data_IF_414605470071
#
_entry.id   IF_414605470071
#
_cell.length_a   1.000
_cell.length_b   1.000
_cell.length_c   1.000
_cell.angle_alpha   90.00
_cell.angle_beta   90.00
_cell.angle_gamma   90.00
#
_symmetry.space_group_name_H-M   'P 1'
#
loop_
_entity.id
_entity.type
_entity.pdbx_description
1 polymer ?
#
# COMPACT_ATOMS: atom_id res chain seq x y z
N UNK A 1 -1.63 16.50 -9.00
CA UNK A 1 -1.13 14.55 -9.33
C UNK A 1 -2.49 14.09 -9.40
N UNK A 2 -2.52 13.63 -10.62
CA UNK A 2 -4.07 12.73 -10.92
C UNK A 2 -3.73 11.23 -10.52
N UNK A 3 -4.51 10.48 -10.27
CA UNK A 3 -4.46 8.94 -10.09
C UNK A 3 -3.85 8.22 -11.27
N UNK A 4 -4.20 8.65 -12.55
CA UNK A 4 -3.56 7.93 -13.54
C UNK A 4 -2.52 8.20 -13.91
N UNK A 5 -1.93 9.12 -13.30
CA UNK A 5 -0.24 9.43 -13.68
C UNK A 5 0.26 8.33 -12.78
N UNK A 6 -0.15 8.52 -10.99
CA UNK A 6 0.70 7.77 -10.45
C UNK A 6 0.68 6.37 -10.49
N UNK A 7 -0.65 5.50 -11.38
CA UNK A 7 -0.78 4.27 -11.97
C UNK A 7 0.27 4.31 -13.12
N UNK A 8 -0.13 5.42 -14.07
CA UNK A 8 1.21 5.03 -14.95
C UNK A 8 2.39 5.04 -14.56
N UNK A 9 2.94 5.35 -13.80
CA UNK A 9 3.89 5.64 -13.21
C UNK A 9 4.54 4.50 -12.15
N UNK A 10 3.46 3.71 -11.48
CA UNK A 10 3.45 2.96 -10.70
C UNK A 10 3.68 1.60 -11.91
N UNK A 11 2.98 1.75 -13.12
CA UNK A 11 3.37 0.56 -14.27
C UNK A 11 2.27 -0.16 -14.39
N UNK A 12 1.18 -0.25 -13.19
CA UNK A 12 -0.01 -0.77 -13.76
C UNK A 12 -0.75 -0.89 -15.04
N UNK A 13 -0.63 0.16 -15.72
CA UNK A 13 -1.61 0.66 -16.80
C UNK A 13 -0.69 -0.94 -17.53
N UNK A 14 0.45 -0.79 -17.49
CA UNK A 14 1.23 -1.55 -18.43
C UNK A 14 1.23 -3.13 -18.39
N UNK A 15 0.93 -3.29 -16.59
CA UNK A 15 1.10 -4.88 -16.51
C UNK A 15 -0.50 -4.83 -17.29
N UNK A 16 -1.29 -4.34 -16.81
CA UNK A 16 -2.69 -4.88 -17.53
C UNK A 16 -2.82 -4.79 -18.96
N UNK A 17 -2.10 -3.96 -19.45
CA UNK A 17 -2.18 -3.98 -21.30
C UNK A 17 -0.95 -5.19 -21.43
N UNK A 18 -0.22 -5.97 -20.86
CA UNK A 18 0.57 -6.96 -21.12
C UNK A 18 -0.18 -7.88 -20.92
N UNK A 19 -0.98 -8.09 -19.69
CA UNK A 19 -1.93 -9.23 -19.23
C UNK A 19 -3.14 -9.62 -20.09
N UNK A 20 -3.65 -8.41 -20.81
CA UNK A 20 -4.69 -7.95 -21.73
C UNK A 20 -4.44 -8.51 -23.11
N UNK A 21 -2.90 -8.55 -23.41
CA UNK A 21 -2.79 -8.56 -24.83
C UNK A 21 -3.09 -7.06 -25.73
N UNK A 22 -3.12 -6.43 -24.79
CA UNK A 22 -3.63 -4.78 -25.61
C UNK A 22 -2.49 -3.94 -25.48
N UNK A 23 -2.91 -2.59 -26.78
CA UNK A 23 -2.07 -1.80 -26.98
C UNK A 23 -2.07 -0.96 -25.21
N UNK A 24 -1.12 -0.61 -25.10
CA UNK A 24 -1.08 0.39 -23.58
C UNK A 24 -2.20 1.71 -23.97
N UNK A 25 -1.72 2.11 -25.26
CA UNK A 25 -2.92 3.49 -25.56
C UNK A 25 -4.16 2.96 -25.12
N UNK A 26 -4.66 1.81 -25.52
CA UNK A 26 -5.96 1.37 -25.68
C UNK A 26 -6.28 0.78 -23.54
N UNK A 27 -5.25 -0.02 -23.30
CA UNK A 27 -5.57 0.13 -21.80
C UNK A 27 -5.45 1.76 -20.83
N UNK A 28 -5.08 2.36 -21.21
CA UNK A 28 -5.02 4.14 -20.84
C UNK A 28 -6.28 4.79 -21.21
N UNK A 29 -6.85 4.71 -22.42
CA UNK A 29 -7.92 5.01 -22.50
C UNK A 29 -9.83 4.13 -21.87
N UNK A 30 -9.56 3.18 -22.07
CA UNK A 30 -10.09 2.27 -21.06
C UNK A 30 -10.24 2.53 -19.61
N UNK A 31 -9.16 2.89 -19.26
CA UNK A 31 -8.58 3.17 -17.52
C UNK A 31 -9.43 4.42 -17.91
N UNK A 32 -9.21 5.82 -18.43
CA UNK A 32 -9.30 7.10 -18.39
C UNK A 32 -11.49 7.21 -18.06
N UNK A 33 -11.73 5.90 -18.71
CA UNK A 33 -13.56 5.95 -18.91
C UNK A 33 -13.88 5.09 -17.65
N UNK A 34 -13.22 4.76 -17.75
CA UNK A 34 -13.61 3.17 -16.01
C UNK A 34 -13.38 3.96 -14.66
N UNK A 35 -12.45 4.62 -14.40
CA UNK A 35 -11.91 5.73 -13.31
C UNK A 35 -12.78 6.36 -12.28
N UNK A 36 -13.51 7.52 -13.22
CA UNK A 36 -14.51 8.11 -12.70
C UNK A 36 -15.76 7.69 -11.99
N UNK A 37 -16.20 6.55 -12.81
CA UNK A 37 -17.23 5.33 -11.99
C UNK A 37 -16.65 4.86 -11.02
N UNK A 38 -15.65 4.26 -10.84
CA UNK A 38 -14.75 3.66 -9.92
C UNK A 38 -14.71 4.20 -8.87
N UNK A 39 -14.19 5.54 -9.02
CA UNK A 39 -13.97 6.61 -7.74
C UNK A 39 -15.26 7.39 -6.94
N UNK A 40 -16.14 6.89 -8.24
CA UNK A 40 -17.45 7.73 -7.69
C UNK A 40 -18.25 6.60 -6.87
N UNK A 41 -17.87 5.31 -7.20
CA UNK A 41 -18.24 4.34 -6.27
C UNK A 41 -17.88 4.65 -4.88
N UNK A 42 -16.57 4.39 -4.65
CA UNK A 42 -15.36 4.57 -3.81
C UNK A 42 -16.15 5.83 -2.68
N UNK A 43 -16.50 6.86 -2.97
CA UNK A 43 -16.72 7.82 -2.83
C UNK A 43 -18.13 7.98 -2.42
N UNK A 44 -18.99 7.25 -3.10
CA UNK A 44 -20.39 6.66 -1.93
C UNK A 44 -19.85 5.92 -1.10
N UNK A 45 -18.93 4.89 -0.99
CA UNK A 45 -18.92 4.40 -0.02
C UNK A 45 -18.39 4.83 1.01
N UNK A 46 -17.19 5.53 0.71
CA UNK A 46 -17.10 6.43 2.22
C UNK A 46 -18.01 7.54 2.71
N UNK A 47 -18.93 7.68 1.84
CA UNK A 47 -19.62 9.38 2.94
C UNK A 47 -21.00 7.68 3.10
N UNK A 48 -20.86 6.39 2.94
CA UNK A 48 -22.04 5.50 3.54
C UNK A 48 -21.25 4.77 5.21
N UNK A 49 -20.02 4.50 4.85
CA UNK A 49 -19.56 3.84 5.60
C UNK A 49 -18.28 4.60 6.62
N UNK A 50 -18.32 5.54 6.00
CA UNK A 50 -16.66 6.70 6.59
C UNK A 50 -15.29 6.72 5.88
N UNK A 51 -14.48 7.08 6.05
CA UNK A 51 -13.48 6.77 5.18
C UNK A 51 -12.61 5.35 6.22
N UNK A 52 -12.92 4.97 7.40
CA UNK A 52 -12.54 4.49 8.66
C UNK A 52 -13.09 3.09 8.28
N UNK A 53 -14.37 2.98 7.76
CA UNK A 53 -15.21 1.87 7.52
C UNK A 53 -14.29 1.30 5.75
N UNK A 54 -14.41 2.30 4.85
CA UNK A 54 -14.24 2.09 3.77
C UNK A 54 -12.33 1.53 3.70
N UNK A 55 -11.67 1.75 4.90
CA UNK A 55 -10.28 1.48 4.95
C UNK A 55 -10.11 0.29 5.89
N UNK A 56 -11.49 -0.39 6.74
CA UNK A 56 -11.39 -1.82 7.36
C UNK A 56 -11.73 -2.67 6.35
N UNK A 57 -12.97 -2.11 5.26
CA UNK A 57 -13.00 -3.28 4.28
C UNK A 57 -12.00 -3.33 2.89
N UNK A 58 -11.30 -2.53 2.62
CA UNK A 58 -10.07 -2.47 1.85
C UNK A 58 -9.24 -3.25 2.15
N UNK A 59 -8.70 -3.17 3.44
CA UNK A 59 -8.27 -4.46 4.19
C UNK A 59 -8.49 -5.48 4.31
N UNK A 60 -9.99 -5.64 5.13
CA UNK A 60 -10.38 -7.04 4.59
C UNK A 60 -10.61 -7.99 3.27
N UNK A 61 -10.53 -7.24 1.96
CA UNK A 61 -10.56 -7.20 0.81
C UNK A 61 -9.26 -7.99 0.03
N UNK A 62 -7.91 -7.00 0.92
CA UNK A 62 -6.47 -7.62 0.37
C UNK A 62 -5.80 -6.55 0.51
N UNK A 63 -6.03 -5.56 1.05
CA UNK A 63 -5.66 -3.82 1.18
C UNK A 63 -4.62 -3.90 -0.05
N UNK A 64 -3.39 -3.16 0.95
CA UNK A 64 -2.48 -2.86 0.12
C UNK A 64 -1.10 -3.95 -1.01
N UNK A 65 -1.91 -5.45 -0.81
CA UNK A 65 -2.08 -6.44 -1.83
C UNK A 65 -2.74 -6.63 -2.91
N UNK A 66 -3.38 -5.86 -3.01
CA UNK A 66 -4.38 -5.71 -4.15
C UNK A 66 -3.76 -5.00 -5.50
N UNK A 67 -3.00 -4.04 -4.96
CA UNK A 67 -2.10 -3.46 -5.97
C UNK A 67 -1.02 -4.04 -6.11
N UNK A 68 -0.33 -4.75 -5.43
CA UNK A 68 0.46 -5.80 -5.73
C UNK A 68 0.50 -7.11 -6.34
N UNK A 69 -0.55 -7.21 -6.48
CA UNK A 69 -0.96 -8.55 -7.44
C UNK A 69 -1.87 -8.15 -8.65
N UNK A 70 -1.62 -6.85 -8.95
CA UNK A 70 -1.97 -6.16 -10.01
C UNK A 70 -0.76 -6.08 -10.90
N UNK A 71 0.48 -5.49 -9.66
CA UNK A 71 1.79 -5.03 -10.25
C UNK A 71 2.69 -6.45 -10.47
N UNK A 72 2.03 -7.48 -10.10
CA UNK A 72 3.09 -8.96 -9.79
C UNK A 72 3.26 -9.20 -10.93
N UNK A 73 4.14 -10.35 -11.36
CA UNK A 73 4.05 -11.42 -12.58
C UNK A 73 3.09 -12.39 -12.77
N UNK A 74 1.76 -12.62 -11.02
CA UNK A 74 1.15 -13.78 -11.49
C UNK A 74 0.27 -12.88 -11.99
N UNK A 75 -1.23 -13.72 -12.61
CA UNK A 75 -2.26 -13.11 -12.93
C UNK A 75 -2.97 -12.37 -12.21
N UNK A 76 -3.95 -11.21 -12.21
CA UNK A 76 -4.55 -10.82 -11.75
C UNK A 76 -5.55 -11.46 -11.68
N UNK A 77 -5.86 -11.35 -9.25
CA UNK A 77 -7.24 -12.55 -9.32
C UNK A 77 -8.41 -11.60 -9.53
N UNK A 78 -9.15 -11.73 -11.03
CA UNK A 78 -10.51 -10.96 -11.04
C UNK A 78 -11.52 -10.80 -10.14
N UNK A 79 -11.07 -12.33 -9.32
CA UNK A 79 -12.27 -12.73 -7.99
C UNK A 79 -12.29 -11.88 -7.00
N UNK A 80 -11.50 -11.08 -6.76
CA UNK A 80 -11.32 -9.94 -6.02
C UNK A 80 -11.65 -8.90 -6.44
N UNK A 81 -11.16 -8.47 -7.60
CA UNK A 81 -11.91 -7.56 -8.33
C UNK A 81 -12.96 -7.47 -8.46
N UNK A 82 -14.00 -8.48 -8.57
CA UNK A 82 -15.34 -8.64 -8.73
C UNK A 82 -15.61 -8.10 -7.21
N UNK A 83 -14.99 -8.72 -6.12
CA UNK A 83 -15.52 -8.65 -5.18
C UNK A 83 -15.69 -6.91 -4.54
N UNK A 84 -14.31 -6.62 -4.81
CA UNK A 84 -14.26 -4.81 -4.79
C UNK A 84 -15.00 -3.97 -5.25
N UNK A 85 -16.03 -4.46 -6.70
CA UNK A 85 -16.93 -4.42 -7.35
C UNK A 85 -18.06 -4.09 -6.92
N UNK A 86 -18.55 -5.83 -6.34
CA UNK A 86 -19.62 -5.51 -6.06
C UNK A 86 -19.92 -4.98 -4.71
N UNK A 87 -18.70 -4.30 -3.68
CA UNK A 87 -18.66 -3.61 -2.70
C UNK A 87 -19.16 -2.17 -2.94
N UNK A 88 -18.44 -1.61 -3.97
CA UNK A 88 -18.33 -0.20 -4.12
C UNK A 88 -19.57 0.20 -4.98
N UNK A 89 -20.10 -0.93 -5.93
CA UNK A 89 -21.04 -0.44 -7.15
C UNK A 89 -22.30 -0.87 -6.38
N UNK A 90 -22.60 -1.67 -5.28
CA UNK A 90 -23.57 -3.09 -4.75
C UNK A 90 -24.36 -3.76 -5.16
N UNK A 91 -24.15 -3.65 -7.23
CA UNK A 91 -24.76 -5.19 -7.76
C UNK A 91 -23.48 -5.11 -8.80
N UNK A 92 -23.69 -6.47 -9.34
CA UNK A 92 -22.61 -6.63 -10.17
C UNK A 92 -23.05 -6.17 -12.19
N UNK A 93 -24.98 -6.04 -11.95
CA UNK A 93 -25.75 -5.04 -12.57
C UNK A 93 -24.72 -3.51 -12.95
N UNK A 94 -24.32 -3.19 -11.84
CA UNK A 94 -23.93 -1.62 -12.23
C UNK A 94 -22.57 -1.45 -12.51
N UNK A 95 -21.68 -2.44 -12.33
CA UNK A 95 -20.51 -2.68 -13.00
C UNK A 95 -20.96 -3.16 -14.40
N UNK A 96 -21.60 -3.81 -14.67
CA UNK A 96 -21.73 -4.10 -16.21
C UNK A 96 -21.98 -3.37 -17.12
N UNK A 97 -22.91 -2.14 -16.41
CA UNK A 97 -23.10 -0.96 -16.89
C UNK A 97 -22.45 0.24 -17.36
N UNK A 98 -21.23 0.07 -16.37
CA UNK A 98 -20.23 1.26 -16.35
C UNK A 98 -18.96 0.53 -17.38
N UNK A 99 -19.01 -0.66 -17.07
CA UNK A 99 -18.02 -1.33 -18.53
C UNK A 99 -19.24 -0.83 -20.00
N UNK A 100 -19.81 -1.17 -19.92
CA UNK A 100 -21.10 -0.57 -21.45
C UNK A 100 -20.54 0.60 -21.71
N UNK A 101 -20.83 1.67 -20.55
CA UNK A 101 -21.07 2.73 -20.94
C UNK A 101 -19.46 3.46 -21.73
N UNK A 102 -18.70 2.89 -20.63
CA UNK A 102 -17.24 3.01 -21.04
C UNK A 102 -16.62 2.37 -22.40
N UNK A 103 -17.51 1.46 -22.85
CA UNK A 103 -17.18 1.10 -24.48
C UNK A 103 -17.70 1.50 -25.51
N UNK A 104 -19.17 2.31 -24.66
CA UNK A 104 -19.53 3.17 -25.97
C UNK A 104 -18.78 4.68 -25.75
N UNK A 105 -18.21 4.91 -24.62
CA UNK A 105 -17.48 6.25 -24.86
C UNK A 105 -16.23 5.88 -25.31
N UNK A 106 -15.11 4.91 -25.35
CA UNK A 106 -14.19 5.16 -25.96
C UNK A 106 -13.75 3.88 -27.61
N UNK A 107 -15.29 3.26 -27.78
CA UNK A 107 -15.14 2.51 -28.95
C UNK A 107 -14.52 1.14 -28.74
N UNK A 108 -13.66 0.80 -27.61
CA UNK A 108 -13.31 -0.45 -26.90
C UNK A 108 -14.29 -1.34 -27.16
N UNK A 109 -13.85 -2.79 -27.45
CA UNK A 109 -14.21 -4.48 -26.93
C UNK A 109 -15.39 -4.26 -25.95
N UNK A 110 -16.39 -4.33 -25.15
CA UNK A 110 -17.28 -4.24 -23.87
C UNK A 110 -16.69 -5.61 -23.24
N UNK A 111 -16.24 -6.52 -23.93
CA UNK A 111 -15.76 -7.87 -23.44
C UNK A 111 -13.83 -7.36 -22.91
N UNK A 112 -13.34 -6.65 -23.36
CA UNK A 112 -12.36 -6.14 -22.74
C UNK A 112 -12.53 -4.99 -22.08
N UNK A 113 -13.45 -4.74 -21.61
CA UNK A 113 -13.88 -3.22 -20.88
C UNK A 113 -14.27 -3.86 -19.63
N UNK A 114 -14.92 -5.31 -19.86
CA UNK A 114 -15.30 -5.99 -18.67
C UNK A 114 -13.85 -6.64 -17.46
N UNK A 115 -13.41 -6.92 -18.72
CA UNK A 115 -11.69 -7.77 -17.95
C UNK A 115 -10.97 -6.67 -17.26
N UNK A 116 -11.06 -5.28 -18.11
CA UNK A 116 -10.20 -4.29 -17.14
C UNK A 116 -10.73 -3.67 -15.72
N UNK A 117 -12.48 -3.77 -16.12
CA UNK A 117 -12.61 -3.32 -14.90
C UNK A 117 -12.37 -3.73 -13.25
N UNK A 118 -12.85 -4.90 -12.84
CA UNK A 118 -11.55 -5.52 -11.96
C UNK A 118 -10.45 -5.41 -11.74
N UNK A 119 -9.37 -4.99 -12.68
CA UNK A 119 -8.25 -5.22 -12.68
C UNK A 119 -8.05 -3.98 -12.14
N UNK A 120 -8.38 -2.72 -12.24
CA UNK A 120 -8.90 -1.07 -12.17
C UNK A 120 -9.57 -0.79 -11.28
N UNK A 121 -9.97 -1.60 -10.76
CA UNK A 121 -10.96 -2.14 -9.24
C UNK A 121 -9.73 -2.12 -8.26
N UNK A 122 -9.23 -3.36 -8.29
CA UNK A 122 -8.07 -3.24 -7.46
C UNK A 122 -6.82 -2.99 -7.38
N UNK A 123 -6.37 -2.33 -8.67
CA UNK A 123 -5.23 -1.38 -8.48
C UNK A 123 -5.83 -0.30 -7.75
N UNK A 124 -6.49 0.49 -7.53
CA UNK A 124 -7.53 1.72 -7.16
C UNK A 124 -7.44 1.95 -5.49
N UNK A 125 -7.81 0.19 -5.61
CA UNK A 125 -8.02 0.12 -4.09
C UNK A 125 -7.28 -0.64 -2.92
N UNK A 126 -6.32 -1.31 -3.85
CA UNK A 126 -5.28 -0.99 -3.08
C UNK A 126 -4.39 -0.01 -2.98
N UNK A 127 -4.40 0.89 -3.73
CA UNK A 127 -3.84 1.90 -3.93
C UNK A 127 -4.25 3.00 -2.72
N UNK A 128 -5.29 3.08 -2.46
CA UNK A 128 -6.41 3.68 -1.43
C UNK A 128 -6.28 3.06 -0.43
N UNK A 129 -6.07 1.60 0.09
CA UNK A 129 -5.64 0.75 1.03
C UNK A 129 -3.84 1.09 1.42
N UNK A 130 -3.58 1.30 0.30
CA UNK A 130 -1.43 1.87 0.87
C UNK A 130 -1.21 3.13 1.25
N UNK A 131 -2.63 3.73 0.62
CA UNK A 131 -2.62 5.38 1.29
C UNK A 131 -3.03 5.96 2.35
N UNK A 132 -4.26 4.92 2.96
CA UNK A 132 -5.39 5.26 4.14
C UNK A 132 -4.77 4.53 4.78
N UNK A 133 -3.82 3.27 4.68
CA UNK A 133 -3.15 2.45 5.99
C UNK A 133 -1.54 3.14 6.34
N UNK A 134 -0.75 4.08 5.49
CA UNK A 134 -0.06 4.87 5.43
C UNK A 134 -0.62 6.23 6.13
N UNK A 135 -1.54 6.23 6.88
CA UNK A 135 -2.31 7.79 7.72
C UNK A 135 -2.90 6.76 8.93
N UNK A 136 -3.17 5.69 9.28
CA UNK A 136 -3.56 5.23 10.60
C UNK A 136 -2.96 3.68 10.49
N UNK A 137 -1.60 3.48 11.21
CA UNK A 137 -1.15 1.94 11.52
C UNK A 137 -0.30 1.03 11.15
N UNK A 138 0.47 1.09 11.29
CA UNK A 138 1.27 0.15 10.60
C UNK A 138 2.01 -0.17 8.99
N UNK A 139 2.73 -0.47 8.93
CA UNK A 139 4.02 -1.21 7.58
C UNK A 139 5.04 -0.45 6.83
N UNK A 140 5.10 0.89 7.22
CA UNK A 140 6.32 1.55 6.58
C UNK A 140 6.49 2.68 7.00
N UNK A 141 8.12 2.21 8.05
CA UNK A 141 8.79 2.86 8.99
C UNK A 141 8.27 2.85 10.48
N UNK A 142 7.32 1.51 10.71
CA UNK A 142 7.05 1.44 11.98
C UNK A 142 7.40 0.06 12.53
N UNK A 143 7.83 -0.80 11.54
CA UNK A 143 8.96 -1.72 11.14
C UNK A 143 10.16 -1.53 11.45
N UNK A 144 10.79 -0.84 10.52
CA UNK A 144 11.73 0.06 10.99
C UNK A 144 12.11 0.37 12.21
N UNK A 145 11.43 1.31 12.58
CA UNK A 145 11.41 1.47 14.28
C UNK A 145 10.96 0.12 15.46
N UNK A 146 10.39 -0.32 14.55
CA UNK A 146 10.31 -1.86 15.43
C UNK A 146 11.47 -2.50 15.56
N UNK A 147 12.03 -2.72 14.58
CA UNK A 147 13.61 -3.31 14.27
C UNK A 147 14.08 -2.79 15.01
N UNK A 148 14.91 -1.14 15.10
CA UNK A 148 15.14 0.18 15.40
C UNK A 148 15.07 -0.51 17.63
N UNK A 149 14.29 -0.10 17.50
CA UNK A 149 13.28 0.10 18.89
C UNK A 149 13.42 -1.64 19.31
N UNK A 150 12.99 -2.39 18.69
CA UNK A 150 12.93 -4.25 19.34
C UNK A 150 14.15 -4.61 19.48
N UNK A 151 15.54 -3.98 18.17
CA UNK A 151 16.69 -4.42 18.41
C UNK A 151 17.34 -3.68 19.83
N UNK A 152 16.71 -2.63 20.57
CA UNK A 152 17.27 -1.86 21.52
C UNK A 152 16.76 -2.44 22.68
N UNK A 153 15.65 -2.98 23.32
CA UNK A 153 15.10 -3.67 24.09
C UNK A 153 15.51 -4.92 24.45
N UNK A 154 15.40 -5.75 23.76
CA UNK A 154 15.64 -7.42 23.52
C UNK A 154 17.07 -7.94 23.74
N UNK A 155 17.88 -8.01 25.05
CA UNK A 155 19.23 -8.60 25.09
C UNK A 155 19.04 -10.16 24.84
N UNK A 156 19.96 -10.49 24.18
CA UNK A 156 20.21 -12.12 24.04
C UNK A 156 20.63 -12.42 22.72
N UNK A 157 21.48 -12.86 22.45
CA UNK A 157 22.54 -13.38 21.38
C UNK A 157 22.44 -13.32 19.68
N UNK A 158 23.51 -13.25 19.23
CA UNK A 158 24.69 -13.15 18.34
C UNK A 158 23.88 -14.26 16.76
N UNK A 159 24.70 -14.39 15.79
CA UNK A 159 25.06 -13.37 15.17
C UNK A 159 24.64 -13.80 13.38
N UNK A 160 24.74 -12.58 12.64
CA UNK A 160 24.29 -13.02 11.33
C UNK A 160 24.92 -11.52 10.73
N UNK A 161 26.10 -11.36 10.18
CA UNK A 161 26.91 -11.13 9.17
C UNK A 161 25.77 -10.11 7.78
N UNK A 162 26.32 -9.05 7.64
CA UNK A 162 26.16 -8.24 6.42
C UNK A 162 25.68 -6.69 6.95
N UNK A 163 26.95 -5.39 6.96
CA UNK A 163 26.47 -4.77 5.46
C UNK A 163 25.54 -3.76 6.48
N UNK A 164 26.67 -2.30 6.10
CA UNK A 164 26.34 -1.07 6.36
C UNK A 164 25.72 -0.42 7.95
N UNK A 165 26.69 0.41 8.76
CA UNK A 165 26.43 0.94 9.25
C UNK A 165 27.22 1.96 10.47
N UNK A 166 28.23 1.61 9.98
CA UNK A 166 29.89 1.71 10.81
C UNK A 166 29.97 3.51 10.98
N UNK A 167 29.00 4.58 11.13
CA UNK A 167 29.55 5.71 11.08
C UNK A 167 28.61 6.52 12.24
N UNK A 168 27.72 5.59 13.36
CA UNK A 168 27.20 6.32 14.72
C UNK A 168 27.51 5.20 16.15
N UNK A 169 28.17 4.33 15.69
CA UNK A 169 28.62 3.06 16.67
C UNK A 169 29.65 3.99 17.52
N UNK A 170 30.59 4.39 16.66
CA UNK A 170 31.67 4.94 17.25
C UNK A 170 31.45 5.61 18.37
N UNK A 171 30.10 6.46 18.40
CA UNK A 171 30.09 7.29 19.82
C UNK A 171 29.23 6.88 21.07
N UNK A 172 28.81 5.54 20.74
CA UNK A 172 27.82 4.90 21.66
C UNK A 172 28.98 4.05 22.28
N UNK A 173 30.20 3.41 21.84
CA UNK A 173 31.00 2.94 22.38
C UNK A 173 32.24 3.91 23.24
N UNK A 174 32.10 5.30 23.18
CA UNK A 174 32.35 6.39 23.86
C UNK A 174 32.03 6.89 25.08
N UNK A 175 30.65 6.71 24.95
CA UNK A 175 29.62 6.66 25.58
C UNK A 175 29.53 5.78 26.68
N UNK A 176 29.90 4.12 26.66
CA UNK A 176 29.68 2.98 27.45
C UNK A 176 31.32 2.86 28.03
N UNK A 177 31.88 3.42 28.35
CA UNK A 177 33.44 3.65 28.58
C UNK A 177 33.67 2.64 30.00
N UNK A 178 32.73 1.86 30.72
CA UNK A 178 33.13 1.06 31.80
C UNK A 178 32.55 -0.23 31.21
N UNK A 179 30.99 -0.29 30.64
CA UNK A 179 30.35 -1.36 30.15
C UNK A 179 29.03 -1.98 30.50
N UNK A 180 28.81 -1.66 31.37
CA UNK A 180 27.50 -1.51 32.34
C UNK A 180 26.09 -1.41 31.39
N UNK A 181 26.07 -0.74 30.25
CA UNK A 181 24.86 -0.30 29.60
C UNK A 181 24.09 0.52 30.22
N UNK A 182 24.09 1.46 31.52
CA UNK A 182 23.24 2.59 32.09
C UNK A 182 23.83 3.82 32.39
N UNK A 183 23.69 5.04 31.46
CA UNK A 183 24.43 5.74 31.81
C UNK A 183 23.94 6.88 32.57
N UNK A 184 22.29 6.65 33.26
CA UNK A 184 22.29 7.30 34.24
C UNK A 184 22.47 6.81 36.24
N UNK A 185 23.24 6.07 35.63
CA UNK A 185 24.50 5.60 37.23
C UNK A 185 25.38 6.14 37.27
N UNK A 186 25.86 6.65 36.23
CA UNK A 186 26.96 7.57 35.97
C UNK A 186 26.77 9.00 36.20
N UNK A 187 25.59 9.33 36.03
CA UNK A 187 25.23 11.14 36.29
C UNK A 187 24.95 10.95 37.67
N UNK A 188 24.22 9.80 38.24
CA UNK A 188 23.93 9.61 39.70
C UNK A 188 24.99 9.35 40.81
N UNK A 189 26.39 8.51 40.26
CA UNK A 189 27.71 8.61 40.79
C UNK A 189 28.23 10.06 40.51
N UNK A 190 28.43 10.89 40.08
CA UNK A 190 28.61 11.66 39.74
C UNK A 190 28.28 13.07 41.06
N UNK A 191 27.08 13.24 41.06
CA UNK A 191 26.36 13.61 41.35
C UNK A 191 26.26 13.58 43.28
N UNK A 192 26.46 12.36 43.52
CA UNK A 192 26.94 11.95 44.84
C UNK A 192 28.49 12.24 45.83
N UNK A 193 29.18 11.91 44.79
CA UNK A 193 30.81 12.15 44.71
C UNK A 193 31.19 13.74 44.82
N UNK A 194 30.08 14.37 44.63
CA UNK A 194 30.31 15.96 44.91
C UNK A 194 29.82 16.34 46.11
N UNK A 195 29.32 15.54 47.22
CA UNK A 195 28.10 15.93 48.24
C UNK A 195 29.10 15.27 49.70
N UNK A 196 30.13 14.88 49.34
CA UNK A 196 31.72 13.90 50.51
C UNK A 196 32.48 14.81 50.40
#
# INVERSE_FOLDING_TARGET
>A
MNLTDILQQAGGIESMASELGVPPAMARQGAEALLPAILGGFKKQAQSAGIEGLGGLLGQLGGGGLLDSVLGSQPTPVDQGNDVLGQIFGSKDVSRTVAGQAAAQTGLDSGLLKQMLPILAMMVAGYMAKQGGQSGGGGGLGDLIGNVLGGAVGGGAAPSAGGLGGSLGGLGKMLDMDGDGNPLDDIMGMVNKMRG
#
